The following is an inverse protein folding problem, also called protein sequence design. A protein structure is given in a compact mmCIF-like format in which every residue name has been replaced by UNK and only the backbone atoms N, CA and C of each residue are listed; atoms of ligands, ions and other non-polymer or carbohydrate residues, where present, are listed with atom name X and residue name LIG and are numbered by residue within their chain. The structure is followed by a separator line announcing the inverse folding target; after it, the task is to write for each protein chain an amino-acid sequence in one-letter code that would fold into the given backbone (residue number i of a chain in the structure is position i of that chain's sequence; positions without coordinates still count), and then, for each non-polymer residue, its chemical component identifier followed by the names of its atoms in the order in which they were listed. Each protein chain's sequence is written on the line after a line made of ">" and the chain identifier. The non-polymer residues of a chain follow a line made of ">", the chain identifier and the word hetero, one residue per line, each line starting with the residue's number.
data_IF_170937052339
#
_entry.id   IF_170937052339
#
_cell.length_a   1.000
_cell.length_b   1.000
_cell.length_c   1.000
_cell.angle_alpha   90.00
_cell.angle_beta   90.00
_cell.angle_gamma   90.00
#
_symmetry.space_group_name_H-M   'P 1'
#
loop_
_entity.id
_entity.type
_entity.pdbx_description
1 polymer ?
#
# COMPACT_ATOMS: atom_id res chain seq x y z
N UNK A 1 1.20 -39.33 22.64
CA UNK A 1 1.15 -37.21 22.82
C UNK A 1 1.43 -36.51 21.95
N UNK A 2 1.08 -36.64 20.39
CA UNK A 2 2.15 -36.11 19.25
C UNK A 2 2.12 -34.46 19.47
N UNK A 3 3.19 -34.19 19.40
CA UNK A 3 3.57 -32.76 19.38
C UNK A 3 2.60 -31.91 17.76
N UNK A 4 1.74 -31.39 17.88
CA UNK A 4 1.10 -30.49 17.55
C UNK A 4 2.51 -29.17 16.73
N UNK A 5 2.83 -29.36 15.75
CA UNK A 5 4.02 -28.27 15.07
C UNK A 5 3.11 -27.05 15.17
N UNK A 6 3.75 -25.77 15.69
CA UNK A 6 2.85 -24.68 15.47
C UNK A 6 3.12 -24.20 14.42
N UNK A 7 2.52 -23.99 13.54
CA UNK A 7 1.70 -22.77 12.27
C UNK A 7 3.31 -21.87 12.29
N UNK A 8 3.98 -22.00 11.60
CA UNK A 8 4.42 -20.42 11.77
C UNK A 8 4.26 -19.60 10.63
N UNK A 9 3.10 -19.17 10.94
CA UNK A 9 2.68 -18.38 9.77
C UNK A 9 3.52 -17.40 9.34
N UNK A 10 3.39 -17.11 7.70
CA UNK A 10 3.90 -16.02 7.38
C UNK A 10 3.32 -15.11 7.83
N UNK A 11 4.55 -13.72 8.36
CA UNK A 11 4.07 -12.74 9.02
C UNK A 11 3.95 -11.57 7.64
N UNK A 12 2.79 -11.60 7.33
CA UNK A 12 1.87 -10.76 6.42
C UNK A 12 2.01 -9.19 6.31
N UNK A 13 2.01 -8.91 7.53
CA UNK A 13 1.98 -7.13 7.19
C UNK A 13 3.35 -6.66 7.83
N UNK A 14 3.46 -5.55 7.18
CA UNK A 14 5.05 -4.78 6.97
C UNK A 14 4.97 -4.21 8.78
N UNK A 15 6.58 -3.75 9.46
CA UNK A 15 6.88 -3.19 10.36
C UNK A 15 5.87 -2.04 10.82
N UNK A 16 5.57 -1.65 11.82
CA UNK A 16 4.83 -0.41 12.25
C UNK A 16 5.57 0.92 11.92
N UNK A 17 5.09 1.87 11.32
CA UNK A 17 5.60 2.98 11.34
C UNK A 17 4.95 3.87 12.02
N UNK A 18 5.50 5.31 12.14
CA UNK A 18 4.81 6.47 13.28
C UNK A 18 4.82 7.73 12.33
N UNK A 19 3.57 8.18 11.91
CA UNK A 19 3.37 9.38 11.03
C UNK A 19 4.12 10.28 12.32
N UNK A 20 4.66 11.04 11.47
CA UNK A 20 5.24 12.83 12.13
C UNK A 20 4.11 13.70 12.20
N UNK A 21 3.40 13.80 11.01
CA UNK A 21 2.69 14.93 10.76
C UNK A 21 1.28 14.14 9.99
N UNK A 22 0.55 15.21 9.43
CA UNK A 22 -0.87 14.32 8.96
C UNK A 22 -0.77 13.93 7.51
N UNK A 23 -0.33 12.62 7.93
CA UNK A 23 0.92 11.89 6.25
C UNK A 23 0.43 10.45 6.79
N UNK A 24 -1.12 10.28 7.28
CA UNK A 24 -1.70 9.26 7.87
C UNK A 24 -1.98 8.07 6.16
N UNK A 25 -2.37 9.13 5.37
CA UNK A 25 -2.94 8.47 3.86
C UNK A 25 -1.65 7.74 3.48
N UNK A 26 -0.43 8.71 3.34
CA UNK A 26 0.54 8.05 2.74
C UNK A 26 1.38 6.94 3.65
N UNK A 27 1.51 6.84 4.41
CA UNK A 27 1.76 5.52 5.67
C UNK A 27 0.77 4.57 5.50
N UNK A 28 -0.46 5.04 5.05
CA UNK A 28 -1.67 3.98 4.89
C UNK A 28 -1.24 3.20 3.54
N UNK A 29 -1.40 3.66 2.76
CA UNK A 29 -1.49 3.67 1.12
C UNK A 29 -0.12 2.47 1.21
N UNK A 30 1.08 2.74 1.23
CA UNK A 30 2.26 1.81 1.47
C UNK A 30 2.12 0.88 1.97
N UNK A 31 1.97 0.94 3.45
CA UNK A 31 1.35 -0.29 4.45
C UNK A 31 0.84 -1.87 3.89
N UNK A 32 -0.81 -0.71 3.26
CA UNK A 32 -1.50 -1.97 2.34
C UNK A 32 -1.05 -2.77 0.98
N UNK A 33 0.14 -1.50 0.41
CA UNK A 33 0.73 -1.98 -1.05
C UNK A 33 1.51 -3.06 -0.58
N UNK A 34 2.09 -3.25 0.50
CA UNK A 34 3.72 -3.99 1.15
C UNK A 34 3.02 -5.01 1.90
N UNK A 35 1.95 -5.25 2.61
CA UNK A 35 0.96 -6.57 2.91
C UNK A 35 0.58 -6.86 2.14
N UNK A 36 0.32 -6.53 0.70
CA UNK A 36 -0.45 -7.26 -0.45
C UNK A 36 0.67 -7.75 -1.01
N UNK A 37 1.94 -7.09 -1.23
CA UNK A 37 3.73 -7.76 -1.72
C UNK A 37 4.15 -9.21 -1.01
N UNK A 38 3.80 -9.03 0.44
CA UNK A 38 4.10 -9.81 1.21
C UNK A 38 3.21 -11.36 0.75
N UNK A 39 2.10 -10.94 1.06
CA UNK A 39 1.24 -12.47 0.51
C UNK A 39 1.60 -12.59 -0.49
N UNK A 40 2.22 -11.94 -1.28
CA UNK A 40 2.55 -12.26 -2.55
C UNK A 40 4.24 -12.40 -2.80
N UNK A 41 4.55 -12.72 -1.73
CA UNK A 41 6.54 -13.40 -1.52
C UNK A 41 7.15 -12.21 -1.48
N UNK A 42 7.09 -10.95 -1.73
CA UNK A 42 7.86 -9.98 -1.99
C UNK A 42 7.71 -9.20 -0.72
N UNK A 43 8.96 -9.29 0.09
CA UNK A 43 9.63 -8.46 1.06
C UNK A 43 10.17 -7.02 0.70
N UNK A 44 9.30 -5.95 0.71
CA UNK A 44 9.94 -4.08 0.43
C UNK A 44 9.73 -3.53 1.22
N UNK A 45 10.03 -2.57 1.38
CA UNK A 45 9.72 -1.37 2.64
C UNK A 45 9.84 0.11 1.47
N UNK A 46 8.32 0.26 1.04
CA UNK A 46 8.21 1.35 0.22
C UNK A 46 7.95 2.34 1.36
N UNK A 47 8.30 3.88 0.02
CA UNK A 47 8.68 5.10 0.71
C UNK A 47 7.32 6.14 0.58
N UNK A 48 6.77 6.38 1.73
CA UNK A 48 5.40 7.05 2.03
C UNK A 48 5.99 8.52 1.44
N UNK A 49 7.28 9.26 2.14
CA UNK A 49 7.62 10.22 1.02
C UNK A 49 7.92 9.87 -0.70
N UNK A 50 8.38 9.29 -1.06
CA UNK A 50 7.86 9.41 -2.62
C UNK A 50 6.18 9.51 -3.21
N UNK A 51 5.56 9.00 -2.04
CA UNK A 51 4.38 8.60 -2.45
C UNK A 51 3.69 10.63 -2.43
N UNK A 52 4.39 11.23 -1.21
CA UNK A 52 4.04 12.37 -0.93
C UNK A 52 4.36 13.59 -1.44
N UNK A 53 5.64 13.22 -2.13
CA UNK A 53 6.24 13.82 -2.92
C UNK A 53 5.36 13.69 -4.58
N UNK A 54 5.70 13.22 -4.92
CA UNK A 54 4.59 12.62 -6.30
C UNK A 54 3.13 13.12 -6.23
N UNK A 55 2.37 13.22 -5.14
CA UNK A 55 1.55 13.40 -5.14
C UNK A 55 1.15 15.09 -5.07
N UNK A 56 1.88 15.74 -4.35
CA UNK A 56 2.46 17.37 -4.68
C UNK A 56 2.99 18.13 -6.11
N UNK A 57 3.07 17.08 -6.70
CA UNK A 57 3.55 17.56 -7.94
C UNK A 57 2.66 17.12 -9.16
N UNK A 58 1.75 16.42 -8.71
CA UNK A 58 0.64 15.75 -9.97
C UNK A 58 0.07 17.34 -10.56
N UNK A 59 -0.07 17.41 -11.56
CA UNK A 59 -0.18 18.48 -12.39
C UNK A 59 -1.83 19.10 -12.55
N UNK A 60 -2.58 17.90 -12.31
CA UNK A 60 -4.34 17.43 -12.05
C UNK A 60 -5.15 17.24 -11.04
N UNK A 61 -4.52 17.94 -9.66
CA UNK A 61 -4.52 17.48 -8.24
C UNK A 61 -5.85 17.97 -7.85
N UNK A 62 -6.47 16.84 -7.09
CA UNK A 62 -7.89 17.39 -7.02
C UNK A 62 -7.95 17.72 -5.38
N UNK A 63 -8.76 18.30 -4.90
CA UNK A 63 -8.94 18.32 -3.35
C UNK A 63 -8.69 17.34 -2.37
N UNK A 64 -9.03 16.43 -2.75
CA UNK A 64 -9.10 14.90 -1.74
C UNK A 64 -7.76 14.08 -2.55
N UNK A 65 -7.04 14.63 -1.26
CA UNK A 65 -5.50 14.06 -1.12
C UNK A 65 -5.59 11.95 -1.35
N UNK A 66 -6.72 11.22 -0.79
CA UNK A 66 -6.91 10.04 -1.07
C UNK A 66 -7.36 9.58 -2.61
N UNK A 67 -7.47 10.52 -3.38
CA UNK A 67 -8.07 10.08 -4.81
C UNK A 67 -6.53 10.90 -5.48
N UNK A 68 -6.13 11.65 -4.85
CA UNK A 68 -4.57 11.57 -5.69
C UNK A 68 -3.40 10.81 -5.45
N UNK A 69 -3.60 10.54 -3.94
CA UNK A 69 -2.60 9.36 -3.72
C UNK A 69 -3.22 7.97 -4.63
N UNK A 70 -4.03 7.66 -4.60
CA UNK A 70 -4.72 6.35 -5.52
C UNK A 70 -4.40 6.66 -7.12
N UNK A 71 -4.19 7.75 -7.36
CA UNK A 71 -3.83 7.77 -8.68
C UNK A 71 -2.38 7.67 -8.92
N UNK A 72 -1.63 8.47 -8.31
CA UNK A 72 -0.69 7.98 -8.46
C UNK A 72 0.36 6.80 -8.34
N UNK A 73 -0.34 6.19 -7.50
CA UNK A 73 -0.13 4.38 -7.24
C UNK A 73 -0.52 3.36 -8.35
N UNK A 74 -1.32 4.30 -8.96
CA UNK A 74 -2.35 3.90 -10.89
C UNK A 74 -1.32 3.81 -11.99
N UNK A 75 -0.89 5.20 -12.06
CA UNK A 75 -0.81 5.86 -13.16
C UNK A 75 0.94 5.85 -12.91
N UNK A 76 1.78 6.70 -11.60
CA UNK A 76 3.11 6.69 -12.03
C UNK A 76 3.99 5.59 -10.98
N UNK A 77 3.56 4.98 -9.80
CA UNK A 77 3.94 3.94 -8.66
C UNK A 77 4.85 4.82 -8.15
N UNK A 78 5.28 4.27 -7.20
CA UNK A 78 6.55 4.77 -5.91
C UNK A 78 7.01 3.73 -5.72
N UNK A 79 8.60 3.97 -5.37
CA UNK A 79 9.86 3.25 -5.11
C UNK A 79 9.69 2.65 -3.86
N UNK A 80 10.79 2.33 -3.65
CA UNK A 80 11.58 1.84 -1.87
C UNK A 80 12.09 2.57 -1.52
N UNK A 81 11.75 3.02 0.18
CA UNK A 81 11.91 3.82 1.30
C UNK A 81 14.40 3.99 0.75
N UNK A 82 14.95 2.99 0.59
CA UNK A 82 16.27 2.82 0.38
C UNK A 82 16.16 3.43 -0.89
N UNK A 83 15.59 3.43 -2.00
CA UNK A 83 15.78 3.62 -3.53
C UNK A 83 15.58 5.39 -3.45
N UNK A 84 14.44 5.96 -2.66
CA UNK A 84 14.04 7.08 -2.26
C UNK A 84 15.38 7.81 -1.79
N UNK A 85 15.96 7.29 -0.70
CA UNK A 85 17.09 7.65 0.39
C UNK A 85 18.41 7.98 -0.65
N UNK A 86 18.33 7.06 -1.49
CA UNK A 86 19.80 6.70 -2.62
C UNK A 86 19.46 8.30 -3.52
N UNK A 87 18.40 8.37 -3.96
CA UNK A 87 17.95 9.47 -4.80
C UNK A 87 18.29 11.13 -4.16
N UNK A 88 17.10 11.44 -3.08
CA UNK A 88 17.56 12.22 -2.28
C UNK A 88 18.82 12.85 -1.69
N UNK A 89 19.73 11.49 -1.33
CA UNK A 89 21.49 11.65 -0.94
C UNK A 89 22.40 12.19 -2.36
N UNK A 90 21.91 11.88 -3.55
CA UNK A 90 22.70 11.75 -4.86
C UNK A 90 22.58 13.56 -5.33
N UNK A 91 20.99 13.76 -4.78
CA UNK A 91 20.89 15.35 -5.48
C UNK A 91 21.82 16.45 -4.35
N UNK A 92 21.68 16.03 -2.79
CA UNK A 92 22.46 16.74 -2.21
C UNK A 92 23.76 16.80 -2.50
N UNK A 93 24.58 15.99 -2.92
CA UNK A 93 25.79 15.86 -3.06
C UNK A 93 26.17 16.51 -4.47
N UNK A 94 25.02 16.22 -6.11
CA UNK A 94 25.78 16.88 -7.03
C UNK A 94 25.44 17.81 -7.64
N UNK A 95 24.02 18.45 -6.63
CA UNK A 95 22.78 19.91 -7.14
C UNK A 95 22.20 19.23 -8.37
N UNK A 96 22.09 18.13 -8.99
CA UNK A 96 21.68 17.77 -10.10
C UNK A 96 20.16 16.75 -9.27
N UNK A 97 19.14 16.84 -10.34
CA UNK A 97 17.98 15.82 -10.35
C UNK A 97 18.85 14.51 -11.03
N UNK A 98 19.09 13.83 -10.20
CA UNK A 98 19.73 12.14 -11.00
C UNK A 98 18.57 11.94 -11.73
N UNK A 99 18.13 12.23 -12.55
CA UNK A 99 16.82 11.45 -13.07
C UNK A 99 16.74 10.41 -13.40
N UNK A 100 18.09 9.12 -13.11
CA UNK A 100 18.19 7.84 -13.41
C UNK A 100 19.37 7.36 -12.52
N UNK A 101 18.33 7.62 -11.04
CA UNK A 101 18.69 6.36 -10.24
C UNK A 101 17.51 5.46 -10.61
N UNK A 102 18.09 4.06 -11.67
CA UNK A 102 17.38 3.02 -11.85
C UNK A 102 16.34 2.27 -10.45
N UNK A 103 15.85 2.92 -10.53
CA UNK A 103 14.65 2.12 -9.17
C UNK A 103 13.86 1.10 -9.82
N UNK A 104 13.27 0.15 -8.88
CA UNK A 104 12.20 -0.72 -9.15
C UNK A 104 10.82 0.46 -8.46
N UNK A 105 9.60 0.62 -9.67
CA UNK A 105 8.97 1.13 -9.55
C UNK A 105 7.58 0.35 -9.06
N UNK A 106 6.74 0.39 -7.97
CA UNK A 106 5.54 -0.68 -7.41
C UNK A 106 4.17 0.16 -7.88
N UNK A 107 3.51 0.31 -8.49
CA UNK A 107 2.15 0.70 -9.19
C UNK A 107 1.07 -0.52 -8.83
N UNK A 108 0.15 -0.04 -8.23
CA UNK A 108 -1.32 -0.27 -8.30
C UNK A 108 -1.98 -0.95 -9.60
N UNK A 109 -2.39 -2.08 -10.04
CA UNK A 109 -2.69 -2.30 -11.30
C UNK A 109 -4.06 -1.58 -11.74
N UNK A 110 -4.99 -1.73 -10.39
CA UNK A 110 -6.48 -1.07 -10.52
C UNK A 110 -6.96 -0.87 -8.92
N UNK A 111 -7.73 0.19 -9.02
CA UNK A 111 -8.22 0.35 -7.53
C UNK A 111 -9.75 0.73 -7.44
N UNK A 112 -10.80 -0.56 -6.78
CA UNK A 112 -11.74 -1.09 -6.46
C UNK A 112 -12.50 0.07 -5.50
N UNK A 113 -13.50 1.07 -5.61
CA UNK A 113 -13.95 1.45 -4.60
C UNK A 113 -15.25 0.60 -3.74
N UNK A 114 -15.42 0.43 -2.45
CA UNK A 114 -16.40 0.00 -2.18
C UNK A 114 -17.51 1.08 -1.20
N UNK A 115 -18.66 1.17 -1.66
CA UNK A 115 -19.53 1.87 -1.13
C UNK A 115 -20.34 1.17 -0.18
N UNK A 116 -20.33 1.31 1.56
CA UNK A 116 -21.19 0.84 2.21
C UNK A 116 -22.46 0.88 2.13
N UNK A 117 -23.19 2.00 1.22
CA UNK A 117 -24.37 2.14 0.81
C UNK A 117 -24.99 1.21 0.00
N UNK A 118 -24.36 -0.01 -0.24
CA UNK A 118 -24.96 -1.15 -0.87
C UNK A 118 -24.51 -1.85 -0.32
N UNK A 119 -25.55 -2.97 0.10
CA UNK A 119 -25.30 -3.95 0.52
C UNK A 119 -23.97 -4.92 0.37
N UNK A 120 -24.36 -4.75 -1.53
CA UNK A 120 -23.51 -5.78 -2.31
C UNK A 120 -21.83 -5.53 -1.97
N UNK A 121 -21.85 -4.25 -2.03
CA UNK A 121 -20.48 -3.58 -1.46
C UNK A 121 -20.07 -3.78 -0.34
N UNK A 122 -20.49 -3.76 0.61
CA UNK A 122 -20.27 -4.68 1.50
C UNK A 122 -19.87 -5.90 1.88
N UNK A 123 -20.97 -6.96 1.59
CA UNK A 123 -20.21 -8.24 0.83
C UNK A 123 -18.92 -8.87 0.40
N UNK A 124 -18.55 -7.80 -0.80
CA UNK A 124 -17.76 -7.87 -1.86
C UNK A 124 -16.41 -7.31 -0.94
N UNK A 125 -16.93 -6.26 -0.07
CA UNK A 125 -15.23 -5.66 0.54
C UNK A 125 -15.10 -7.17 2.08
N UNK A 126 -15.86 -7.88 2.35
CA UNK A 126 -16.00 -8.74 3.43
C UNK A 126 -15.63 -10.17 2.42
N UNK A 127 -15.49 -10.05 1.60
CA UNK A 127 -14.95 -11.39 0.76
C UNK A 127 -13.56 -11.13 0.38
N UNK A 128 -12.99 -9.46 -0.09
CA UNK A 128 -11.59 -9.39 -0.49
C UNK A 128 -10.63 -8.98 0.91
N UNK A 129 -11.05 -8.48 1.82
CA UNK A 129 -10.46 -8.66 2.91
C UNK A 129 -9.49 -10.03 3.61
N UNK A 130 -10.51 -11.01 3.14
CA UNK A 130 -9.88 -12.72 3.75
C UNK A 130 -8.99 -12.49 2.45
N UNK A 131 -8.49 -12.17 1.41
CA UNK A 131 -7.49 -12.40 0.57
C UNK A 131 -6.57 -11.36 0.19
N UNK A 132 -7.11 -10.01 0.18
CA UNK A 132 -6.03 -8.95 0.99
C UNK A 132 -6.14 -7.99 1.87
N UNK A 133 -4.69 -7.05 2.29
CA UNK A 133 -5.80 -6.04 2.96
C UNK A 133 -6.24 -4.82 2.25
N UNK A 134 -7.30 -4.06 3.23
CA UNK A 134 -7.55 -3.04 2.33
C UNK A 134 -7.29 -1.49 2.59
N UNK A 135 -7.65 -0.47 2.08
CA UNK A 135 -7.70 0.51 2.38
C UNK A 135 -8.69 1.54 2.90
N UNK A 136 -8.77 2.01 4.30
CA UNK A 136 -9.85 2.28 5.13
C UNK A 136 -9.67 3.59 5.20
N UNK A 137 -10.71 4.55 4.73
CA UNK A 137 -10.61 6.35 4.97
C UNK A 137 -11.73 6.55 5.95
N UNK A 138 -11.67 6.89 7.09
CA UNK A 138 -12.75 7.43 8.41
C UNK A 138 -12.28 8.75 8.48
N UNK A 139 -13.90 9.17 9.46
CA UNK A 139 -13.20 10.35 10.45
C UNK A 139 -12.65 9.80 11.52
N UNK A 140 -11.67 11.11 12.45
CA UNK A 140 -11.73 11.07 13.81
C UNK A 140 -11.98 12.20 13.95
N UNK A 141 -12.28 12.08 15.26
CA UNK A 141 -12.74 13.48 15.96
C UNK A 141 -10.96 13.88 16.56
N UNK A 142 -10.49 14.95 16.87
CA UNK A 142 -9.29 15.97 17.33
C UNK A 142 -9.48 14.98 18.32
N UNK A 143 -10.21 14.06 19.42
CA UNK A 143 -10.05 13.75 20.39
C UNK A 143 -10.06 12.21 20.29
N UNK A 144 -9.61 11.89 19.63
CA UNK A 144 -9.87 10.06 19.12
C UNK A 144 -8.46 9.30 19.92
N UNK A 145 -7.19 10.41 19.94
CA UNK A 145 -6.20 9.50 20.34
C UNK A 145 -6.22 9.41 22.39
N UNK A 146 -6.66 10.62 22.71
CA UNK A 146 -7.04 10.61 23.95
C UNK A 146 -8.47 9.67 24.42
N UNK A 147 -8.88 9.41 23.86
CA UNK A 147 -9.99 8.25 24.02
C UNK A 147 -9.55 7.08 23.63
N UNK A 148 -8.52 6.53 22.82
CA UNK A 148 -8.34 5.40 22.56
C UNK A 148 -7.45 5.30 23.79
N UNK A 149 -6.54 6.01 24.32
CA UNK A 149 -6.04 5.68 25.42
C UNK A 149 -6.31 5.75 26.86
N UNK A 150 -7.74 6.39 26.80
CA UNK A 150 -8.45 5.94 27.98
C UNK A 150 -8.96 4.47 27.97
N UNK A 151 -9.34 4.10 26.59
CA UNK A 151 -10.40 2.83 26.97
C UNK A 151 -9.75 1.90 26.23
N UNK A 152 -8.69 1.58 25.64
CA UNK A 152 -8.09 0.87 24.88
C UNK A 152 -8.29 0.13 23.74
N UNK A 153 -8.65 -1.03 23.18
CA UNK A 153 -9.56 -1.32 22.12
C UNK A 153 -10.53 -1.61 22.14
N UNK A 154 -11.22 -1.35 23.26
CA UNK A 154 -13.34 -2.06 24.12
C UNK A 154 -14.08 -1.24 23.02
N UNK A 155 -13.46 0.09 23.03
CA UNK A 155 -14.64 0.76 21.77
C UNK A 155 -14.57 0.47 20.62
N UNK A 156 -15.27 -0.34 19.93
CA UNK A 156 -15.30 -0.74 18.36
C UNK A 156 -16.06 0.80 18.59
N UNK A 157 -14.99 2.05 17.72
CA UNK A 157 -15.28 3.13 17.12
C UNK A 157 -16.75 3.56 17.08
N UNK A 158 -17.59 3.97 17.80
CA UNK A 158 -19.23 4.46 17.45
C UNK A 158 -18.91 6.06 17.53
N UNK A 159 -19.47 6.38 16.09
CA UNK A 159 -19.87 7.90 15.84
C UNK A 159 -20.81 8.50 16.26
N UNK A 160 -20.66 8.56 17.75
CA UNK A 160 -21.90 9.07 18.16
C UNK A 160 -21.65 10.68 18.30
N UNK A 161 -20.67 11.77 17.45
CA UNK A 161 -20.59 13.19 17.68
C UNK A 161 -20.23 13.67 16.68
N UNK A 162 -21.18 13.29 15.66
CA UNK A 162 -20.64 14.13 14.22
C UNK A 162 -20.83 16.10 15.10
N UNK A 163 -19.96 16.43 14.93
CA UNK A 163 -19.40 17.80 15.04
C UNK A 163 -18.87 18.32 13.86
N UNK A 164 -19.86 19.32 13.10
CA UNK A 164 -18.98 19.37 11.43
C UNK A 164 -18.35 20.39 11.74
N UNK A 165 -17.11 20.36 11.40
CA UNK A 165 -15.78 21.22 11.81
C UNK A 165 -14.68 20.98 12.11
N UNK A 166 -14.90 19.76 13.35
CA UNK A 166 -14.10 19.15 14.02
C UNK A 166 -13.24 17.85 13.91
N UNK A 167 -13.94 17.17 12.62
CA UNK A 167 -13.45 15.86 12.31
C UNK A 167 -12.45 16.03 11.43
N UNK A 168 -10.89 15.15 11.21
CA UNK A 168 -10.39 15.26 10.28
C UNK A 168 -10.37 13.29 9.57
N UNK A 169 -9.99 13.71 8.41
CA UNK A 169 -9.91 12.26 7.50
C UNK A 169 -8.65 11.57 8.23
N UNK A 170 -8.73 10.39 8.50
CA UNK A 170 -8.21 9.27 8.70
C UNK A 170 -7.96 8.00 7.73
N UNK A 171 -7.02 7.71 7.46
CA UNK A 171 -6.64 6.60 6.94
C UNK A 171 -5.44 5.87 7.18
N UNK A 172 -6.10 3.91 7.23
CA UNK A 172 -5.16 3.42 7.72
C UNK A 172 -5.39 1.90 6.57
N UNK A 173 -4.27 0.86 7.05
CA UNK A 173 -4.66 -0.24 6.25
C UNK A 173 -5.38 -1.42 7.21
N UNK A 174 -6.52 -1.34 6.59
CA UNK A 174 -7.15 -2.38 6.87
C UNK A 174 -6.97 -3.97 7.15
N UNK A 175 -6.58 -4.61 8.33
CA UNK A 175 -6.08 -5.92 8.32
C UNK A 175 -7.26 -7.28 8.72
N UNK A 176 -8.06 -6.96 8.60
CA UNK A 176 -9.43 -7.82 9.00
C UNK A 176 -10.70 -7.33 9.35
N UNK A 177 -11.84 -8.53 9.77
CA UNK A 177 -13.31 -8.12 9.99
C UNK A 177 -12.82 -9.25 11.05
N UNK A 178 -13.92 -8.82 12.33
CA UNK A 178 -14.51 -9.69 13.04
C UNK A 178 -15.76 -9.32 13.43
N UNK A 179 -16.19 -10.47 14.76
CA UNK A 179 -17.29 -10.13 15.87
C UNK A 179 -17.12 -10.52 16.90
N UNK A 180 -17.21 -9.31 18.19
CA UNK A 180 -16.78 -9.68 19.32
C UNK A 180 -18.16 -9.58 19.92
N UNK A 181 -18.63 -11.04 20.99
CA UNK A 181 -19.94 -11.02 21.22
C UNK A 181 -20.98 -10.58 20.07
N UNK A 182 -22.00 -9.43 19.96
CA UNK A 182 -22.59 -8.87 18.98
C UNK A 182 -22.15 -8.15 17.93
N UNK A 183 -20.96 -7.51 18.18
CA UNK A 183 -20.94 -6.01 17.27
C UNK A 183 -19.80 -6.37 16.43
N UNK A 184 -20.03 -5.99 15.21
CA UNK A 184 -19.25 -6.33 13.99
C UNK A 184 -18.31 -5.28 14.08
N UNK A 185 -16.51 -5.61 13.87
CA UNK A 185 -15.72 -4.63 13.57
C UNK A 185 -14.44 -4.73 12.45
N UNK A 186 -14.29 -3.41 11.68
CA UNK A 186 -13.03 -3.91 11.11
C UNK A 186 -11.92 -3.71 12.18
N UNK A 187 -10.92 -4.44 11.64
CA UNK A 187 -9.73 -4.20 12.28
C UNK A 187 -8.75 -3.27 11.47
N UNK A 188 -7.74 -2.69 11.83
CA UNK A 188 -6.99 -1.63 11.12
C UNK A 188 -5.28 -1.90 11.88
N UNK A 189 -4.17 -1.28 10.97
CA UNK A 189 -2.78 -1.18 11.55
C UNK A 189 -2.99 0.26 11.69
N UNK A 190 -2.85 1.00 12.35
CA UNK A 190 -2.55 2.64 12.59
C UNK A 190 -1.22 2.82 12.70
N UNK A 191 -0.73 4.06 11.97
CA UNK A 191 0.02 4.78 11.32
C UNK A 191 0.97 5.42 12.71
N UNK A 192 0.44 5.38 14.06
CA UNK A 192 0.63 5.91 14.85
C UNK A 192 2.16 5.15 15.61
N UNK A 193 2.66 3.87 15.45
CA UNK A 193 4.00 2.98 15.51
C UNK A 193 3.20 1.98 16.39
N UNK A 194 4.15 1.06 16.87
CA UNK A 194 3.99 -0.30 17.70
C UNK A 194 3.72 0.66 19.33
N UNK A 195 3.88 1.50 20.06
CA UNK A 195 3.50 1.85 20.73
C UNK A 195 2.33 2.74 20.90
N UNK A 196 1.15 2.46 20.28
CA UNK A 196 -0.15 2.78 19.57
C UNK A 196 -0.89 1.40 20.62
N UNK A 197 -1.58 1.81 21.24
CA UNK A 197 -2.32 0.95 21.96
C UNK A 197 -2.65 -0.16 21.39
N UNK A 198 -2.71 -1.18 21.90
CA UNK A 198 -2.68 -2.44 21.54
C UNK A 198 -1.93 -3.25 20.66
N UNK A 199 -0.78 -2.77 20.63
CA UNK A 199 0.50 -3.12 20.12
C UNK A 199 0.29 -2.61 18.28
N UNK A 200 -0.11 -1.61 17.99
CA UNK A 200 -0.22 -0.69 16.95
C UNK A 200 -1.22 -0.78 16.23
N UNK A 201 -2.48 -1.50 16.44
CA UNK A 201 -4.23 -2.14 15.95
C UNK A 201 -5.31 -1.30 16.42
N UNK A 202 -5.92 -1.01 15.44
CA UNK A 202 -7.34 -0.49 16.42
C UNK A 202 -8.38 -1.16 15.48
N UNK A 203 -9.63 -0.90 15.97
CA UNK A 203 -11.17 -1.40 15.49
C UNK A 203 -12.02 -0.24 15.40
N UNK A 204 -12.80 -0.78 14.55
CA UNK A 204 -14.11 0.39 14.03
C UNK A 204 -15.11 -0.12 13.58
N UNK A 205 -15.95 0.35 13.74
CA UNK A 205 -17.36 0.10 13.14
C UNK A 205 -17.38 0.31 11.86
N UNK A 206 -17.82 -1.06 11.23
CA UNK A 206 -18.25 -0.89 9.63
C UNK A 206 -18.60 -0.03 8.92
N UNK A 207 -20.12 0.51 9.58
CA UNK A 207 -20.89 2.12 9.10
C UNK A 207 -19.42 3.53 9.15
N UNK A 208 -18.59 3.02 10.38
CA UNK A 208 -18.11 3.94 9.98
C UNK A 208 -16.56 4.77 9.53
N UNK A 209 -16.67 3.67 8.35
CA UNK A 209 -15.81 3.49 7.58
C UNK A 209 -16.05 3.68 6.27
N UNK A 210 -15.93 5.57 6.08
CA UNK A 210 -17.01 6.00 4.88
C UNK A 210 -16.40 5.45 3.87
N UNK A 211 -14.80 5.35 3.33
CA UNK A 211 -14.41 4.86 2.11
C UNK A 211 -13.77 3.62 2.31
N UNK A 212 -13.32 2.24 1.52
CA UNK A 212 -12.99 1.47 1.42
C UNK A 212 -12.13 1.01 0.41
N UNK A 213 -11.11 0.90 -0.61
CA UNK A 213 -10.24 0.85 -1.33
C UNK A 213 -9.77 -0.52 -1.44
N UNK A 214 -9.55 -1.48 -2.60
CA UNK A 214 -8.88 -2.89 -3.10
C UNK A 214 -8.26 -2.42 -3.85
N UNK A 215 -7.23 -3.31 -4.61
CA UNK A 215 -6.62 -3.14 -5.37
C UNK A 215 -6.55 -4.76 -5.95
N UNK A 216 -6.40 -4.64 -7.82
CA UNK A 216 -6.56 -6.17 -8.12
C UNK A 216 -5.14 -6.85 -8.23
N UNK A 217 -4.33 -6.03 -7.97
CA UNK A 217 -2.33 -6.13 -7.93
C UNK A 217 -1.79 -5.03 -7.62
N UNK A 218 -0.45 -5.52 -7.83
CA UNK A 218 0.98 -4.44 -7.75
C UNK A 218 1.88 -4.94 -8.96
N UNK A 219 2.06 -3.99 -9.90
CA UNK A 219 2.58 -4.23 -10.91
C UNK A 219 4.08 -3.61 -10.58
N UNK A 220 4.93 -4.70 -10.69
CA UNK A 220 6.66 -4.35 -10.24
C UNK A 220 7.53 -4.23 -11.71
N UNK A 221 8.01 -3.03 -11.97
CA UNK A 221 8.89 -2.30 -12.80
C UNK A 221 9.57 -2.37 -12.72
N UNK A 222 10.99 -2.95 -13.32
CA UNK A 222 12.30 -2.64 -12.74
C UNK A 222 13.13 -1.86 -14.30
N UNK A 223 13.68 -1.31 -13.84
CA UNK A 223 14.48 -0.41 -14.56
C UNK A 223 15.29 -1.04 -16.05
N UNK A 224 15.43 -0.67 -17.26
CA UNK A 224 15.81 -1.28 -18.24
C UNK A 224 17.37 -1.11 -18.20
N UNK A 225 17.87 -1.73 -17.91
CA UNK A 225 19.64 -1.71 -17.60
C UNK A 225 19.90 -1.68 -19.13
N UNK A 226 20.50 -0.57 -19.40
CA UNK A 226 20.87 -0.63 -20.62
C UNK A 226 21.87 -1.23 -20.80
N UNK A 227 22.81 -2.28 -21.79
CA UNK A 227 23.87 -3.09 -21.55
C UNK A 227 24.75 -2.09 -21.46
N UNK A 228 26.13 -1.99 -20.18
CA UNK A 228 27.27 -1.27 -20.12
C UNK A 228 28.09 -1.55 -21.44
N UNK A 229 27.88 -2.05 -22.44
CA UNK A 229 29.02 -2.48 -23.77
C UNK A 229 28.72 -1.60 -24.81
N UNK A 230 28.22 -0.37 -24.60
CA UNK A 230 27.79 0.35 -25.97
C UNK A 230 28.43 1.52 -25.42
N UNK A 231 29.21 2.41 -24.87
CA UNK A 231 30.01 3.40 -24.37
C UNK A 231 31.28 3.04 -24.12
N UNK A 232 32.47 2.70 -25.02
CA UNK A 232 33.85 3.13 -25.01
C UNK A 232 34.02 2.46 -27.10
N UNK A 233 33.81 3.32 -27.58
CA UNK A 233 34.26 3.50 -28.73
C UNK A 233 34.06 4.97 -29.53
N UNK A 234 34.46 6.06 -29.41
CA UNK A 234 35.09 7.06 -30.17
C UNK A 234 35.97 7.04 -30.14
N UNK A 235 36.92 6.00 -31.04
CA UNK A 235 38.09 7.03 -31.79
C UNK A 235 37.44 6.32 -33.76
N UNK A 236 37.84 7.67 -33.93
CA UNK A 236 37.47 7.54 -35.49
C UNK A 236 37.84 6.78 -36.41
N UNK A 237 37.53 6.26 -37.56
CA UNK A 237 37.68 5.95 -38.84
C UNK A 237 36.48 4.58 -39.25
N UNK A 238 36.42 4.77 -40.42
CA UNK A 238 36.02 3.99 -41.24
C UNK A 238 34.61 2.96 -41.64
N UNK A 239 34.56 3.32 -42.80
CA UNK A 239 33.37 2.48 -43.51
C UNK A 239 33.42 1.67 -44.03
N UNK A 240 32.69 0.09 -43.33
CA UNK A 240 32.31 -0.91 -43.90
C UNK A 240 31.22 -2.00 -43.41
N UNK A 241 30.64 -2.18 -44.59
CA UNK A 241 29.60 -2.99 -44.27
C UNK A 241 29.60 -4.52 -43.81
N UNK A 242 28.96 -4.76 -42.85
CA UNK A 242 28.59 -6.15 -42.55
C UNK A 242 27.71 -6.43 -40.90
N UNK A 243 26.59 -7.17 -41.26
CA UNK A 243 25.92 -8.29 -40.41
C UNK A 243 24.77 -7.47 -39.32
N UNK A 244 23.70 -7.40 -39.36
CA UNK A 244 22.62 -7.60 -37.97
C UNK A 244 22.95 -8.93 -37.18
N UNK A 245 23.06 -8.35 -36.31
CA UNK A 245 22.74 -9.86 -34.98
C UNK A 245 21.22 -9.84 -34.61
N UNK A 246 20.94 -11.35 -34.56
CA UNK A 246 19.44 -11.56 -34.28
C UNK A 246 18.63 -10.53 -33.08
N UNK A 247 17.30 -10.41 -33.30
CA UNK A 247 16.55 -9.83 -32.27
C UNK A 247 16.52 -10.40 -31.38
N UNK A 248 17.00 -10.45 -30.01
CA UNK A 248 16.59 -10.89 -28.58
C UNK A 248 15.16 -10.02 -28.03
N UNK A 249 14.47 -11.45 -28.29
CA UNK A 249 13.06 -11.50 -26.98
C UNK A 249 13.12 -10.63 -25.81
N UNK A 250 12.22 -9.37 -26.01
CA UNK A 250 11.69 -8.41 -25.11
C UNK A 250 11.33 -9.20 -23.55
N UNK A 251 11.99 -9.03 -22.61
CA UNK A 251 11.12 -9.91 -21.52
C UNK A 251 10.52 -9.00 -21.26
N UNK A 252 9.01 -9.51 -21.03
CA UNK A 252 7.59 -9.08 -20.33
C UNK A 252 8.26 -8.63 -19.22
N UNK A 253 6.94 -7.88 -18.42
CA UNK A 253 6.74 -6.68 -17.46
C UNK A 253 6.18 -8.34 -16.59
N UNK A 254 6.82 -8.28 -15.01
CA UNK A 254 6.58 -8.82 -14.51
C UNK A 254 5.39 -8.74 -13.62
N UNK A 255 3.73 -9.50 -14.01
CA UNK A 255 2.46 -9.21 -13.44
C UNK A 255 2.24 -10.02 -12.52
N UNK A 256 2.27 -9.97 -11.22
CA UNK A 256 1.96 -10.33 -10.10
C UNK A 256 0.38 -10.29 -10.51
N UNK A 257 -0.46 -11.17 -10.51
CA UNK A 257 -1.81 -11.70 -10.61
C UNK A 257 -2.30 -12.38 -9.14
N UNK A 258 -2.97 -11.57 -8.57
CA UNK A 258 -3.95 -12.46 -7.64
C UNK A 258 -4.59 -12.94 -7.70
N UNK A 259 -5.09 -14.44 -8.67
CA UNK A 259 -6.49 -15.10 -8.62
C UNK A 259 -6.15 -16.73 -8.10
N UNK A 260 -7.40 -16.79 -6.98
CA UNK A 260 -7.73 -18.12 -6.47
C UNK A 260 -7.54 -19.37 -6.95
N UNK A 261 -6.92 -19.93 -6.22
CA UNK A 261 -7.34 -21.69 -6.54
C UNK A 261 -7.79 -21.88 -4.92
N UNK A 262 -8.99 -22.02 -4.36
CA UNK A 262 -9.32 -22.82 -3.11
C UNK A 262 -10.43 -23.71 -3.35
N UNK A 263 -10.34 -24.81 -4.48
CA UNK A 263 -11.48 -25.59 -4.29
C UNK A 263 -12.20 -26.23 -2.90
N UNK A 264 -12.89 -25.36 -2.78
CA UNK A 264 -13.61 -25.75 -1.37
C UNK A 264 -14.15 -26.79 -0.98
N UNK A 265 -13.32 -28.00 0.17
CA UNK A 265 -14.01 -29.74 0.16
C UNK A 265 -15.60 -29.18 0.14
N UNK A 266 -16.24 -30.41 -0.07
CA UNK A 266 -17.22 -30.17 0.24
C UNK A 266 -17.73 -30.35 1.76
N UNK A 267 -19.23 -29.03 2.07
CA UNK A 267 -19.33 -29.36 3.09
C UNK A 267 -19.75 -31.05 3.77
N UNK A 268 -19.67 -31.44 4.85
CA UNK A 268 -20.59 -32.11 5.67
C UNK A 268 -21.07 -31.76 6.82
N UNK A 269 -21.60 -32.80 7.48
CA UNK A 269 -23.18 -31.78 7.87
C UNK A 269 -23.05 -31.07 9.88
#
# INVERSE_FOLDING_TARGET
>A
MEGVRGFSGKKVLPKFRTQTRGNCIYVAATTWMEASLRIAGITVELSPEDLEDKERNLLDRVHDRTLNCLKVLKEVGICSKHDYEKKQGAFKELGMVVQIVDCVTYSVRNVRPFSFLLLDSCKKALESIRTCPLLFVFHIDTNYYAYVQRFGQLPILSYGKFEEGKMEGHAACGTGFGVEEIVPFWEFMNSAGKNFLAGGFGRILPHDVYHVYEHDGIIVRRPVRRNKRSRECFKDGDDSDGDLPPTKKQKRDEVYLMHQDNVMPPHMP
#
